data_IF_683747240664
#
_entry.id   IF_683747240664
#
_cell.length_a   1.000
_cell.length_b   1.000
_cell.length_c   1.000
_cell.angle_alpha   90.00
_cell.angle_beta   90.00
_cell.angle_gamma   90.00
#
_symmetry.space_group_name_H-M   'P 1'
#
loop_
_entity.id
_entity.type
_entity.pdbx_description
1 polymer ?
#
# COMPACT_ATOMS: atom_id res chain seq x y z
N UNK A 1 17.08 -18.40 -37.31
CA UNK A 1 16.62 -18.22 -35.75
C UNK A 1 18.01 -17.78 -34.72
N UNK A 2 17.75 -16.13 -34.34
CA UNK A 2 18.66 -15.55 -33.96
C UNK A 2 18.62 -15.43 -32.25
N UNK A 3 19.64 -15.92 -31.67
CA UNK A 3 19.47 -15.91 -29.99
C UNK A 3 19.14 -14.72 -29.40
N UNK A 4 19.37 -13.59 -29.88
CA UNK A 4 19.40 -11.89 -29.24
C UNK A 4 18.49 -11.75 -28.27
N UNK A 5 16.96 -11.85 -28.30
CA UNK A 5 15.94 -11.65 -27.60
C UNK A 5 15.70 -12.13 -26.26
N UNK A 6 16.43 -13.64 -26.24
CA UNK A 6 16.22 -14.06 -24.47
C UNK A 6 17.37 -13.18 -23.43
N UNK A 7 18.29 -12.50 -23.79
CA UNK A 7 18.80 -11.63 -22.64
C UNK A 7 18.39 -10.28 -22.15
N UNK A 8 17.60 -9.85 -23.42
CA UNK A 8 16.69 -8.34 -22.95
C UNK A 8 15.78 -8.84 -22.08
N UNK A 9 15.11 -9.77 -22.05
CA UNK A 9 13.87 -10.00 -21.13
C UNK A 9 14.43 -10.64 -19.18
N UNK A 10 15.56 -10.31 -19.39
CA UNK A 10 16.25 -10.59 -18.03
C UNK A 10 16.47 -9.58 -16.72
N UNK A 11 16.46 -8.18 -17.90
CA UNK A 11 16.98 -6.87 -17.21
C UNK A 11 15.91 -6.07 -16.92
N UNK A 12 14.81 -6.70 -16.66
CA UNK A 12 13.84 -5.55 -16.52
C UNK A 12 12.78 -5.88 -15.42
N UNK A 13 13.27 -7.52 -14.46
CA UNK A 13 12.90 -8.04 -13.60
C UNK A 13 13.25 -7.74 -12.69
N UNK A 14 14.45 -7.30 -12.47
CA UNK A 14 14.76 -7.10 -10.85
C UNK A 14 14.58 -5.88 -9.77
N UNK A 15 13.66 -4.86 -10.41
CA UNK A 15 13.37 -3.71 -9.64
C UNK A 15 12.20 -4.20 -9.44
N UNK A 16 10.66 -5.21 -10.08
CA UNK A 16 9.70 -5.50 -9.26
C UNK A 16 10.34 -6.55 -8.52
N UNK A 17 11.30 -7.12 -7.99
CA UNK A 17 11.19 -7.99 -6.99
C UNK A 17 11.87 -7.14 -5.73
N UNK A 18 11.79 -6.01 -5.59
CA UNK A 18 11.99 -5.17 -4.00
C UNK A 18 11.07 -4.69 -3.48
N UNK A 19 9.59 -5.03 -3.87
CA UNK A 19 8.75 -4.61 -3.27
C UNK A 19 7.60 -5.89 -2.88
N UNK A 20 7.81 -7.02 -3.04
CA UNK A 20 7.30 -8.20 -3.08
C UNK A 20 7.33 -9.62 -1.73
N UNK A 21 8.22 -9.07 -0.90
CA UNK A 21 8.39 -10.02 0.20
C UNK A 21 8.51 -9.52 1.08
N UNK A 22 7.28 -8.90 1.89
CA UNK A 22 6.91 -8.88 3.35
C UNK A 22 5.67 -9.96 3.65
N UNK A 23 5.47 -10.69 2.89
CA UNK A 23 4.42 -11.56 3.45
C UNK A 23 5.02 -12.67 4.62
N UNK A 24 3.66 -12.78 5.38
CA UNK A 24 3.91 -14.25 6.91
C UNK A 24 4.94 -13.50 7.71
N UNK A 25 4.61 -12.98 8.76
CA UNK A 25 3.94 -13.77 10.10
C UNK A 25 2.91 -12.25 11.22
N UNK A 26 1.90 -13.03 11.29
CA UNK A 26 0.57 -12.62 12.28
C UNK A 26 0.27 -11.34 11.86
N UNK A 27 -1.33 -11.73 11.55
CA UNK A 27 -2.41 -11.11 11.40
C UNK A 27 -2.53 -10.68 13.46
N UNK A 28 -2.54 -9.14 13.62
CA UNK A 28 -2.88 -8.57 14.59
C UNK A 28 -2.62 -7.26 14.32
N UNK A 29 -3.99 -6.49 14.07
CA UNK A 29 -4.10 -5.35 14.65
C UNK A 29 -3.13 -4.23 15.33
N UNK A 30 -3.06 -3.18 13.85
CA UNK A 30 -1.81 -2.50 13.29
C UNK A 30 -1.88 -1.45 12.68
N UNK A 31 -1.76 -0.36 13.47
CA UNK A 31 -2.79 1.06 13.31
C UNK A 31 -2.13 1.21 11.72
N UNK A 32 -3.07 1.98 10.92
CA UNK A 32 -2.61 2.41 9.39
C UNK A 32 -2.77 3.96 9.01
N UNK A 33 -1.63 4.09 8.76
CA UNK A 33 -2.05 5.68 8.08
C UNK A 33 -1.94 5.53 6.44
N UNK A 34 -2.92 6.47 6.10
CA UNK A 34 -3.06 6.68 4.77
C UNK A 34 -3.17 7.96 3.73
N UNK A 35 -2.08 7.60 2.71
CA UNK A 35 -1.66 8.83 2.33
C UNK A 35 -1.67 9.12 0.89
N UNK A 36 -3.07 9.69 0.35
CA UNK A 36 -3.30 9.75 -1.39
C UNK A 36 -2.56 11.07 -1.88
N UNK A 37 -1.79 10.87 -3.16
CA UNK A 37 -1.46 11.49 -4.03
C UNK A 37 -1.99 11.62 -5.36
N UNK A 38 -1.05 12.78 -5.60
CA UNK A 38 -1.63 13.55 -7.46
C UNK A 38 -0.70 12.91 -8.07
N UNK A 39 0.43 11.70 -7.94
CA UNK A 39 1.42 12.06 -9.03
C UNK A 39 2.17 10.48 -8.10
N UNK A 40 2.62 9.17 -9.11
CA UNK A 40 3.57 8.18 -8.84
C UNK A 40 4.81 8.48 -8.14
N UNK A 41 5.55 9.34 -8.55
CA UNK A 41 6.69 10.08 -8.32
C UNK A 41 6.88 10.32 -6.65
N UNK A 42 5.93 11.33 -6.34
CA UNK A 42 5.81 11.30 -5.04
C UNK A 42 5.79 10.16 -4.35
N UNK A 43 4.63 9.63 -4.61
CA UNK A 43 4.39 8.75 -3.70
C UNK A 43 5.66 7.77 -3.09
N UNK A 44 6.10 7.60 -4.79
CA UNK A 44 7.69 6.55 -4.47
C UNK A 44 8.49 6.63 -4.03
N UNK A 45 8.72 8.24 -3.79
CA UNK A 45 9.87 8.56 -3.24
C UNK A 45 9.74 8.61 -1.92
N UNK A 46 8.53 9.27 -1.17
CA UNK A 46 8.36 9.40 -0.04
C UNK A 46 8.17 7.63 0.40
N UNK A 47 7.80 6.71 0.42
CA UNK A 47 7.93 5.12 0.24
C UNK A 47 9.42 4.67 0.89
N UNK A 48 10.12 5.24 -0.50
CA UNK A 48 11.67 4.83 -0.27
C UNK A 48 12.34 5.88 0.20
N UNK A 49 11.93 7.54 1.55
CA UNK A 49 12.51 7.91 2.16
C UNK A 49 11.97 7.42 3.67
N UNK A 50 10.75 7.02 3.76
CA UNK A 50 10.50 6.29 4.57
C UNK A 50 10.99 4.90 5.15
N UNK A 51 11.70 4.00 3.80
CA UNK A 51 12.60 2.47 4.26
C UNK A 51 13.85 3.63 4.57
N UNK A 52 14.49 4.70 3.91
CA UNK A 52 15.76 5.14 3.97
C UNK A 52 16.28 5.41 5.18
N UNK A 53 15.06 6.02 6.24
CA UNK A 53 15.41 6.64 7.57
C UNK A 53 15.37 5.81 8.53
N UNK A 54 14.50 4.33 8.21
CA UNK A 54 14.77 3.35 8.88
C UNK A 54 13.52 3.23 9.71
N UNK A 55 12.72 3.57 9.17
CA UNK A 55 11.15 4.14 10.03
C UNK A 55 10.88 2.78 10.21
N UNK A 56 10.36 2.18 11.57
CA UNK A 56 10.01 0.40 11.61
C UNK A 56 8.22 0.81 11.17
N UNK A 57 8.24 0.18 9.88
CA UNK A 57 6.93 -0.25 9.46
C UNK A 57 6.73 -1.43 9.15
N UNK A 58 5.91 -2.22 9.33
CA UNK A 58 5.61 -3.76 9.14
C UNK A 58 5.24 -3.71 7.99
N UNK A 59 4.87 -2.70 7.21
CA UNK A 59 4.46 -2.57 5.43
C UNK A 59 4.39 -1.05 5.36
N UNK A 60 4.88 -1.33 3.77
CA UNK A 60 4.42 0.22 2.89
C UNK A 60 3.30 -0.36 1.57
N UNK A 61 2.48 0.20 1.32
CA UNK A 61 2.00 -0.65 0.41
C UNK A 61 1.55 0.62 -1.21
N UNK A 62 1.26 0.44 -2.01
CA UNK A 62 0.93 1.32 -2.95
C UNK A 62 -0.25 0.86 -3.88
N UNK A 63 -1.38 1.79 -3.53
CA UNK A 63 -2.85 1.53 -4.56
C UNK A 63 -2.97 2.32 -5.47
N UNK A 64 -3.42 2.03 -6.65
CA UNK A 64 -4.09 3.10 -7.84
C UNK A 64 -5.80 3.12 -7.72
N UNK A 65 -5.91 4.15 -8.17
CA UNK A 65 -7.27 4.49 -8.34
C UNK A 65 -8.41 3.21 -8.59
N UNK A 66 -8.16 2.21 -9.02
CA UNK A 66 -8.72 1.40 -9.88
C UNK A 66 -8.98 0.24 -8.50
N UNK A 67 -7.42 0.17 -7.60
CA UNK A 67 -7.87 -1.08 -6.38
C UNK A 67 -8.53 -0.19 -5.22
N UNK A 68 -8.72 1.55 -5.12
CA UNK A 68 -9.34 2.29 -4.44
C UNK A 68 -10.78 1.99 -4.80
N UNK A 69 -11.06 2.36 -6.26
CA UNK A 69 -12.38 1.81 -6.45
C UNK A 69 -12.97 0.45 -6.27
N UNK A 70 -12.42 -0.67 -6.07
CA UNK A 70 -12.71 -1.49 -5.66
C UNK A 70 -12.90 -1.85 -3.84
N UNK A 71 -11.89 -0.86 -3.50
CA UNK A 71 -12.54 -0.92 -1.96
C UNK A 71 -13.69 -0.10 -1.33
N UNK A 72 -13.95 0.76 -2.80
CA UNK A 72 -15.34 1.88 -2.64
C UNK A 72 -16.67 1.07 -2.61
N UNK A 73 -16.33 0.12 -3.74
CA UNK A 73 -17.61 -0.60 -4.36
C UNK A 73 -17.69 -1.88 -3.35
N UNK A 74 -17.12 -2.44 -3.07
CA UNK A 74 -17.05 -3.57 -1.34
C UNK A 74 -17.92 -2.94 -0.53
N UNK A 75 -17.93 -1.80 -0.38
CA UNK A 75 -18.86 -1.18 0.82
C UNK A 75 -18.78 -1.39 2.11
N UNK A 76 -17.66 -2.02 2.49
CA UNK A 76 -16.96 -2.66 3.67
C UNK A 76 -16.31 -1.50 4.79
N UNK A 77 -15.70 -0.36 3.73
CA UNK A 77 -15.51 0.91 4.72
C UNK A 77 -16.77 1.64 4.80
N UNK A 78 -18.12 1.49 4.46
CA UNK A 78 -19.16 2.17 5.10
C UNK A 78 -19.14 2.75 6.51
N UNK A 79 -19.70 3.51 7.11
CA UNK A 79 -20.08 4.84 5.67
C UNK A 79 -18.75 5.99 4.95
N UNK A 80 -17.63 5.62 5.03
CA UNK A 80 -16.33 6.32 4.71
C UNK A 80 -16.47 5.98 3.37
N UNK A 81 -16.52 6.57 2.53
CA UNK A 81 -15.69 6.78 1.18
C UNK A 81 -14.29 7.17 0.85
N UNK A 82 -13.65 6.27 0.23
CA UNK A 82 -11.84 6.81 0.11
C UNK A 82 -11.97 7.41 -1.53
N UNK A 83 -10.80 8.63 -1.38
CA UNK A 83 -10.11 8.87 -3.01
C UNK A 83 -9.68 8.22 -3.21
N UNK A 84 -10.87 8.11 -4.88
CA UNK A 84 -9.88 7.12 -5.88
C UNK A 84 -9.10 7.94 -6.84
N UNK A 85 -8.20 7.77 -5.79
CA UNK A 85 -6.26 8.44 -6.20
C UNK A 85 -5.44 7.66 -6.11
N UNK A 86 -4.24 7.34 -6.40
CA UNK A 86 -2.87 6.62 -5.70
C UNK A 86 -2.50 6.93 -4.58
N UNK A 87 -2.33 5.75 -4.05
CA UNK A 87 -2.39 5.95 -2.15
C UNK A 87 -1.56 4.90 -1.59
N UNK A 88 -0.53 5.68 -0.67
CA UNK A 88 0.20 4.97 -0.03
C UNK A 88 -0.21 4.52 1.63
N UNK A 89 -0.07 3.46 1.43
CA UNK A 89 -0.47 2.70 3.08
C UNK A 89 0.30 2.68 3.67
N UNK A 90 0.37 2.72 4.95
CA UNK A 90 0.97 2.18 5.93
C UNK A 90 1.06 1.59 7.02
N UNK A 91 1.55 0.43 7.36
CA UNK A 91 0.98 -0.77 8.46
C UNK A 91 2.49 -0.05 9.42
N UNK A 92 2.19 0.06 10.68
CA UNK A 92 3.03 0.31 12.18
C UNK A 92 3.15 -0.89 12.91
N UNK A 93 4.13 -1.42 13.71
CA UNK A 93 4.47 -2.48 14.23
C UNK A 93 4.96 -2.21 15.47
N UNK A 94 5.13 -3.07 16.67
CA UNK A 94 5.61 -2.57 17.80
C UNK A 94 4.51 -2.06 18.98
N UNK A 95 5.30 -1.33 20.12
CA UNK A 95 4.57 -0.86 21.16
C UNK A 95 3.66 0.47 20.48
N UNK A 96 2.54 1.14 21.38
CA UNK A 96 1.88 2.08 21.16
C UNK A 96 2.81 3.07 20.97
N UNK A 97 3.25 3.39 22.14
CA UNK A 97 4.51 4.61 21.77
C UNK A 97 5.65 4.62 20.79
N UNK A 98 6.45 3.64 20.41
CA UNK A 98 6.95 3.03 19.40
C UNK A 98 6.21 3.55 18.07
N UNK A 99 4.62 3.03 17.73
CA UNK A 99 4.11 3.62 16.56
C UNK A 99 3.63 4.51 16.68
N UNK A 100 3.24 5.43 17.65
CA UNK A 100 2.86 7.42 17.45
C UNK A 100 4.29 7.78 17.32
N UNK A 101 5.26 7.72 17.38
CA UNK A 101 6.26 8.23 17.61
C UNK A 101 6.73 7.69 15.94
N UNK A 102 6.62 6.06 15.25
CA UNK A 102 7.09 6.46 13.84
C UNK A 102 5.80 7.05 13.44
N UNK A 103 4.71 7.12 13.80
CA UNK A 103 3.52 8.19 12.62
C UNK A 103 4.46 9.65 12.76
N UNK A 104 4.75 10.13 13.35
CA UNK A 104 4.96 11.01 13.88
C UNK A 104 6.01 11.22 12.56
N UNK A 105 6.74 10.68 12.63
CA UNK A 105 8.45 10.51 11.87
C UNK A 105 7.77 10.39 10.28
N UNK A 106 7.19 9.75 10.27
CA UNK A 106 6.38 8.89 8.86
C UNK A 106 5.58 10.88 8.35
N UNK A 107 4.98 11.16 9.28
CA UNK A 107 4.49 12.49 8.99
C UNK A 107 5.51 13.70 8.38
N UNK A 108 6.81 13.65 9.06
CA UNK A 108 7.61 14.85 8.61
C UNK A 108 8.27 14.42 7.56
N UNK A 109 8.63 13.06 7.04
CA UNK A 109 8.80 12.90 6.27
C UNK A 109 7.75 13.04 4.63
N UNK A 110 6.40 12.96 4.66
CA UNK A 110 5.95 13.14 3.91
C UNK A 110 5.60 14.52 3.72
N UNK A 111 5.95 15.22 4.32
CA UNK A 111 5.73 17.39 4.53
C UNK A 111 6.26 17.47 2.67
N UNK A 112 7.81 16.95 2.30
CA UNK A 112 8.07 17.70 0.66
C UNK A 112 7.56 17.14 -0.28
N UNK A 113 6.39 15.55 0.02
CA UNK A 113 6.14 14.99 -0.95
C UNK A 113 4.79 15.41 -1.09
N UNK A 114 4.09 16.39 -0.47
CA UNK A 114 2.91 16.94 -0.80
C UNK A 114 1.62 16.33 -0.84
N UNK A 115 1.47 14.82 -0.04
CA UNK A 115 0.41 14.23 -0.39
C UNK A 115 -0.73 14.67 0.04
N UNK A 116 -2.03 14.32 -0.43
CA UNK A 116 -3.16 15.35 -0.39
C UNK A 116 -3.99 15.64 0.88
N UNK A 117 -3.79 14.53 1.61
CA UNK A 117 -4.20 14.18 2.79
C UNK A 117 -3.25 13.13 3.48
N UNK A 118 -3.60 13.42 5.43
CA UNK A 118 -3.37 12.42 6.01
C UNK A 118 -4.29 11.67 6.82
N UNK A 119 -4.41 10.41 6.73
CA UNK A 119 -5.45 9.65 7.65
C UNK A 119 -5.24 8.18 8.23
N UNK A 120 -5.44 8.75 9.50
CA UNK A 120 -5.27 6.98 10.09
C UNK A 120 -6.84 6.15 9.99
N UNK A 121 -6.58 5.13 9.98
CA UNK A 121 -7.53 4.32 10.04
C UNK A 121 -8.20 3.92 11.05
N UNK A 122 -8.92 4.15 11.97
CA UNK A 122 -9.76 4.42 13.02
C UNK A 122 -10.11 3.32 13.66
N UNK A 123 -10.35 2.34 13.49
CA UNK A 123 -10.77 0.58 14.24
C UNK A 123 -10.50 -0.23 12.74
N UNK A 124 -9.92 -1.33 14.07
CA UNK A 124 -9.54 -2.13 13.27
C UNK A 124 -9.88 -3.38 12.61
N UNK A 125 -11.59 -3.07 12.27
CA UNK A 125 -12.50 -3.53 10.73
C UNK A 125 -11.97 -3.11 9.79
N UNK A 126 -12.11 -1.72 9.68
CA UNK A 126 -11.44 -0.71 8.90
C UNK A 126 -10.01 -1.01 8.30
N UNK A 127 -9.09 -1.53 8.69
CA UNK A 127 -7.74 -1.95 8.60
C UNK A 127 -7.96 -2.99 7.90
N UNK A 128 -8.18 -3.86 8.37
CA UNK A 128 -8.74 -5.29 8.07
C UNK A 128 -9.53 -5.68 6.44
N UNK A 129 -10.36 -4.56 6.53
CA UNK A 129 -11.06 -4.30 5.15
C UNK A 129 -10.13 -3.97 4.29
N UNK A 130 -9.59 -2.39 4.49
CA UNK A 130 -8.49 -2.23 3.51
C UNK A 130 -7.19 -3.31 2.93
N UNK A 131 -6.89 -3.68 4.01
CA UNK A 131 -5.97 -4.66 3.51
C UNK A 131 -6.53 -5.50 3.28
N UNK A 132 -7.43 -6.39 2.86
CA UNK A 132 -7.98 -7.36 2.42
C UNK A 132 -8.46 -7.16 0.36
N UNK A 133 -8.87 -5.85 0.59
CA UNK A 133 -9.38 -5.58 -0.81
C UNK A 133 -7.91 -5.43 -2.01
N UNK A 134 -6.89 -5.43 -1.14
CA UNK A 134 -5.49 -5.79 -1.84
C UNK A 134 -5.43 -7.42 -2.56
N UNK A 135 -6.24 -8.11 -2.03
CA UNK A 135 -5.63 -9.28 -2.50
C UNK A 135 -6.76 -9.65 -3.58
N UNK A 136 -7.86 -8.64 -4.01
CA UNK A 136 -8.42 -8.61 -5.12
C UNK A 136 -7.93 -8.47 -6.38
N UNK A 137 -6.96 -7.84 -6.88
CA UNK A 137 -6.50 -7.46 -8.33
C UNK A 137 -5.67 -8.82 -8.79
N UNK A 138 -5.22 -10.17 -8.01
CA UNK A 138 -5.04 -11.36 -8.52
C UNK A 138 -5.48 -12.00 -9.49
N UNK A 139 -7.27 -12.41 -8.69
CA UNK A 139 -8.13 -13.35 -9.19
C UNK A 139 -9.40 -12.03 -9.28
N UNK A 140 -9.69 -11.81 -10.59
CA UNK A 140 -11.45 -11.75 -10.39
C UNK A 140 -11.94 -12.27 -10.03
N UNK A 141 -12.79 -12.50 -8.76
CA UNK A 141 -14.05 -13.37 -8.48
C UNK A 141 -14.87 -13.06 -9.69
N UNK A 142 -14.58 -14.07 -10.91
CA UNK A 142 -15.45 -14.14 -11.74
C UNK A 142 -15.02 -15.35 -13.19
N UNK A 143 -15.05 -16.25 -12.22
CA UNK A 143 -15.78 -17.49 -13.28
C UNK A 143 -16.73 -18.44 -12.35
N UNK A 144 -17.79 -17.28 -12.68
CA UNK A 144 -19.53 -18.29 -12.60
C UNK A 144 -19.82 -17.93 -13.84
N UNK A 145 -19.00 -18.41 -14.78
CA UNK A 145 -19.82 -18.87 -16.46
C UNK A 145 -19.05 -19.90 -17.49
N UNK A 146 -19.57 -20.88 -16.90
CA UNK A 146 -19.99 -22.37 -18.21
C UNK A 146 -18.76 -22.57 -18.98
N UNK A 147 -18.62 -23.83 -18.29
CA UNK A 147 -18.35 -25.51 -19.14
C UNK A 147 -18.33 -26.30 -18.26
#
# INVERSE_FOLDING_TARGET
MHPTQYAMKKATDTTLFFVALIQTVAVLQAPGAVFPFEDLRGAVSAAADIIRRGVQVAAVELMDETQMRIVNEGGATRPRVWKETLTLFLKFSGTKGTVDDNIKTVREIMKPYSPLTFESARDEHEQKILWSARKEPLYPLGDERGW
#
